data_IF_659765765843
#
_entry.id   IF_659765765843
#
_cell.length_a   1.000
_cell.length_b   1.000
_cell.length_c   1.000
_cell.angle_alpha   90.00
_cell.angle_beta   90.00
_cell.angle_gamma   90.00
#
_symmetry.space_group_name_H-M   'P 1'
#
loop_
_entity.id
_entity.type
_entity.pdbx_description
1 polymer ?
#
# COMPACT_ATOMS: atom_id res chain seq x y z
N UNK A 1 14.42 -45.71 52.68
CA UNK A 1 13.22 -45.92 51.05
C UNK A 1 12.01 -45.60 51.09
N UNK A 2 11.83 -43.89 52.00
CA UNK A 2 11.42 -43.01 50.49
C UNK A 2 10.91 -43.83 49.90
N UNK A 3 8.88 -43.09 50.12
CA UNK A 3 7.76 -42.47 49.02
C UNK A 3 6.84 -42.07 49.82
N UNK A 4 6.90 -40.71 50.31
CA UNK A 4 5.51 -40.06 50.81
C UNK A 4 5.35 -39.09 50.87
N UNK A 5 5.43 -38.50 49.60
CA UNK A 5 5.85 -37.00 49.10
C UNK A 5 5.58 -37.04 47.27
N UNK A 6 4.36 -37.20 47.57
CA UNK A 6 3.66 -36.46 45.85
C UNK A 6 2.19 -36.02 45.86
N UNK A 7 1.58 -36.19 47.25
CA UNK A 7 -0.07 -36.15 47.23
C UNK A 7 -0.14 -34.72 47.92
N UNK A 8 0.46 -34.17 48.50
CA UNK A 8 0.09 -33.02 49.13
C UNK A 8 0.60 -31.83 48.54
N UNK A 9 1.67 -32.03 47.48
CA UNK A 9 2.14 -30.96 46.61
C UNK A 9 0.72 -30.90 45.11
N UNK A 10 0.10 -31.84 45.14
CA UNK A 10 -0.79 -32.07 43.99
C UNK A 10 -2.09 -31.40 44.44
N UNK A 11 -2.57 -31.32 45.82
CA UNK A 11 -3.71 -31.30 46.34
C UNK A 11 -3.69 -29.73 46.59
N UNK A 12 -2.37 -29.17 47.19
CA UNK A 12 -2.08 -27.37 47.16
C UNK A 12 -2.38 -26.77 46.16
N UNK A 13 -1.73 -27.66 44.51
CA UNK A 13 -1.80 -26.85 43.48
C UNK A 13 -3.18 -26.67 42.93
N UNK A 14 -3.98 -27.78 43.09
CA UNK A 14 -5.00 -28.06 42.58
C UNK A 14 -6.21 -27.07 43.69
N UNK A 15 -5.86 -26.80 45.05
CA UNK A 15 -6.39 -25.68 46.26
C UNK A 15 -6.32 -23.96 45.84
N UNK A 16 -4.96 -23.95 44.52
CA UNK A 16 -4.29 -22.90 43.81
C UNK A 16 -4.87 -22.40 42.56
N UNK A 17 -5.16 -23.67 41.94
CA UNK A 17 -6.39 -23.49 40.60
C UNK A 17 -7.44 -23.16 41.25
N UNK A 18 -8.15 -23.92 41.87
CA UNK A 18 -9.21 -23.11 42.16
C UNK A 18 -9.97 -22.09 42.63
N UNK A 19 -8.76 -21.76 43.63
CA UNK A 19 -9.23 -20.37 43.98
C UNK A 19 -8.61 -19.12 42.71
N UNK A 20 -8.51 -19.42 41.55
CA UNK A 20 -8.53 -18.79 40.20
C UNK A 20 -9.02 -18.58 39.65
N UNK A 21 -10.37 -19.47 39.68
CA UNK A 21 -12.07 -19.48 38.96
C UNK A 21 -13.07 -19.16 39.83
N UNK A 22 -13.11 -18.22 40.75
CA UNK A 22 -13.93 -17.10 41.42
C UNK A 22 -13.40 -16.08 42.08
N UNK A 23 -12.66 -15.64 41.57
CA UNK A 23 -12.28 -13.79 42.06
C UNK A 23 -12.05 -13.22 41.21
N UNK A 24 -11.50 -13.80 39.74
CA UNK A 24 -11.27 -12.13 38.71
C UNK A 24 -12.28 -11.60 38.87
N UNK A 25 -11.46 -9.97 39.21
CA UNK A 25 -13.31 -8.65 38.59
C UNK A 25 -12.84 -8.77 37.22
N UNK A 26 -14.06 -8.34 36.54
CA UNK A 26 -14.07 -8.02 35.18
C UNK A 26 -13.06 -7.14 34.71
N UNK A 27 -12.54 -7.33 33.79
CA UNK A 27 -11.81 -6.64 33.21
C UNK A 27 -12.38 -5.39 32.32
N UNK A 28 -13.58 -5.88 31.76
CA UNK A 28 -14.67 -5.01 31.41
C UNK A 28 -15.80 -4.27 31.96
N UNK A 29 -15.38 -3.45 33.21
CA UNK A 29 -16.35 -3.30 34.28
C UNK A 29 -17.39 -2.14 33.58
N UNK A 30 -17.16 -1.66 32.81
CA UNK A 30 -18.00 -0.49 31.94
C UNK A 30 -19.12 -1.19 31.01
N UNK A 31 -19.02 -2.74 30.50
CA UNK A 31 -19.73 -3.48 29.54
C UNK A 31 -19.83 -2.70 28.36
N UNK A 32 -18.38 -2.20 27.66
CA UNK A 32 -18.13 -1.61 26.64
C UNK A 32 -18.43 -2.95 25.51
N UNK A 33 -19.51 -2.65 24.20
CA UNK A 33 -19.89 -3.68 23.36
C UNK A 33 -18.77 -4.33 22.45
N UNK A 34 -17.38 -3.77 22.58
CA UNK A 34 -16.09 -3.91 21.20
C UNK A 34 -15.08 -5.15 22.24
N UNK A 35 -15.47 -5.07 24.11
CA UNK A 35 -14.79 -6.24 24.66
C UNK A 35 -15.66 -6.95 25.33
N UNK A 36 -15.20 -8.21 25.35
CA UNK A 36 -15.65 -9.30 26.40
C UNK A 36 -15.33 -8.99 27.45
N UNK A 37 -16.26 -10.13 28.59
CA UNK A 37 -15.89 -9.45 30.20
C UNK A 37 -14.21 -9.55 30.60
N UNK A 38 -14.19 -10.62 29.89
CA UNK A 38 -12.57 -10.82 30.37
C UNK A 38 -11.58 -10.28 29.88
N UNK A 39 -12.15 -8.85 28.48
CA UNK A 39 -11.51 -8.48 27.86
C UNK A 39 -10.40 -8.20 27.14
N UNK A 40 -11.10 -9.84 26.19
CA UNK A 40 -10.49 -10.14 24.71
C UNK A 40 -11.78 -9.00 23.63
N UNK A 41 -11.03 -8.88 22.64
CA UNK A 41 -11.65 -8.04 21.57
C UNK A 41 -12.95 -9.09 21.09
N UNK A 42 -13.95 -8.72 20.96
CA UNK A 42 -15.06 -9.48 20.31
C UNK A 42 -14.68 -9.75 19.03
N UNK A 43 -14.30 -8.84 17.60
CA UNK A 43 -13.41 -9.05 16.31
C UNK A 43 -12.50 -8.56 16.37
N UNK A 44 -11.47 -9.58 16.06
CA UNK A 44 -10.43 -9.93 16.08
C UNK A 44 -9.84 -8.71 14.44
N UNK A 45 -8.68 -7.71 14.27
CA UNK A 45 -7.88 -7.41 13.29
C UNK A 45 -7.61 -8.63 12.07
N UNK A 46 -8.13 -8.27 10.72
CA UNK A 46 -7.86 -9.25 10.28
C UNK A 46 -6.48 -9.22 8.89
N UNK A 47 -5.32 -10.36 9.17
CA UNK A 47 -4.49 -10.11 8.48
C UNK A 47 -4.54 -9.90 7.03
N UNK A 48 -4.56 -9.02 6.09
CA UNK A 48 -4.05 -9.23 4.72
C UNK A 48 -2.68 -9.94 4.34
N UNK A 49 -3.34 -11.46 4.06
CA UNK A 49 -1.83 -12.38 3.63
C UNK A 49 -1.75 -11.85 2.13
N UNK A 50 -0.44 -11.76 2.07
CA UNK A 50 0.38 -11.63 0.55
C UNK A 50 0.53 -12.16 -0.13
N UNK A 51 0.47 -12.27 -1.27
CA UNK A 51 0.00 -13.82 -2.47
C UNK A 51 1.08 -14.14 -3.06
N UNK A 52 1.99 -14.84 -3.04
CA UNK A 52 3.48 -15.61 -3.75
C UNK A 52 2.89 -15.78 -5.26
N UNK A 53 1.92 -16.38 -5.73
CA UNK A 53 1.40 -16.95 -6.44
C UNK A 53 0.93 -16.38 -7.58
N UNK A 54 0.85 -14.91 -7.75
CA UNK A 54 0.56 -14.24 -8.81
C UNK A 54 0.98 -14.45 -10.24
N UNK A 55 0.42 -14.42 -10.93
CA UNK A 55 0.41 -14.43 -12.57
C UNK A 55 0.81 -12.76 -13.25
N UNK A 56 1.94 -12.75 -13.33
CA UNK A 56 1.99 -11.50 -14.72
C UNK A 56 1.79 -11.54 -15.70
N UNK A 57 1.17 -10.41 -16.02
CA UNK A 57 0.97 -9.75 -17.63
C UNK A 57 1.77 -8.96 -17.45
N UNK A 58 2.67 -8.14 -18.43
CA UNK A 58 3.57 -7.00 -19.02
C UNK A 58 2.88 -6.46 -20.35
N UNK A 59 2.37 -5.42 -20.43
CA UNK A 59 2.02 -4.58 -21.34
C UNK A 59 3.08 -3.12 -21.55
N UNK A 60 3.23 -2.86 -22.57
CA UNK A 60 4.39 -1.98 -22.77
C UNK A 60 3.99 -1.34 -23.80
N UNK A 61 3.49 -0.06 -23.56
CA UNK A 61 3.20 1.34 -24.32
C UNK A 61 4.50 1.72 -25.57
N UNK A 62 3.94 1.40 -27.06
CA UNK A 62 4.87 1.94 -27.70
C UNK A 62 4.19 3.29 -28.93
N UNK A 63 4.57 4.15 -28.57
CA UNK A 63 4.15 5.39 -28.75
C UNK A 63 5.43 6.16 -29.05
N UNK A 64 5.16 7.79 -29.60
CA UNK A 64 5.53 8.78 -29.87
C UNK A 64 6.36 9.09 -28.61
N UNK A 65 5.81 9.27 -27.49
CA UNK A 65 6.16 10.03 -26.42
C UNK A 65 7.14 9.05 -25.50
N UNK A 66 7.08 7.99 -25.45
CA UNK A 66 7.72 6.68 -25.37
C UNK A 66 9.16 6.59 -25.55
N UNK A 67 9.08 6.62 -26.72
CA UNK A 67 10.42 7.62 -27.82
C UNK A 67 11.91 7.21 -26.71
N UNK A 68 11.71 9.09 -26.36
CA UNK A 68 12.79 9.37 -25.32
C UNK A 68 13.08 8.22 -24.14
N UNK A 69 12.87 7.37 -23.68
CA UNK A 69 12.75 6.38 -22.94
C UNK A 69 13.23 5.02 -23.52
N UNK A 70 13.21 4.89 -25.09
CA UNK A 70 13.52 3.81 -26.19
C UNK A 70 14.29 4.08 -26.71
N UNK A 71 15.52 5.17 -26.37
CA UNK A 71 16.55 5.37 -27.66
C UNK A 71 17.66 4.59 -27.52
N UNK A 72 17.91 3.95 -28.34
CA UNK A 72 18.78 3.10 -28.81
C UNK A 72 20.68 3.47 -28.27
N UNK A 73 20.94 2.79 -27.54
CA UNK A 73 22.63 3.10 -27.35
C UNK A 73 22.81 3.80 -25.62
N UNK A 74 21.82 4.14 -25.36
CA UNK A 74 21.65 5.14 -23.83
C UNK A 74 20.98 3.87 -22.57
N UNK A 75 21.63 3.51 -21.71
CA UNK A 75 21.26 3.38 -20.31
C UNK A 75 20.74 4.26 -19.24
N UNK A 76 19.50 4.35 -19.70
CA UNK A 76 18.48 4.82 -18.91
C UNK A 76 18.10 4.61 -17.91
N UNK A 77 17.84 4.99 -16.75
CA UNK A 77 17.80 4.37 -15.41
C UNK A 77 15.81 3.55 -15.91
N UNK A 78 15.12 4.27 -16.73
CA UNK A 78 14.05 3.55 -17.21
C UNK A 78 14.45 1.97 -17.96
N UNK A 79 15.27 1.91 -18.52
CA UNK A 79 15.50 0.79 -19.25
C UNK A 79 16.23 -0.20 -18.43
N UNK A 80 16.66 0.02 -17.16
CA UNK A 80 17.72 -0.68 -16.02
C UNK A 80 16.06 -1.33 -15.21
N UNK A 81 15.33 -0.27 -14.78
CA UNK A 81 14.15 -0.88 -13.85
C UNK A 81 13.27 -1.60 -14.17
N UNK A 82 13.13 -1.13 -16.03
CA UNK A 82 12.02 -2.60 -16.92
C UNK A 82 12.91 -3.72 -16.77
N UNK A 83 14.15 -3.33 -17.37
CA UNK A 83 15.18 -4.97 -17.31
C UNK A 83 14.84 -5.78 -15.92
N UNK A 84 15.36 -4.69 -14.93
CA UNK A 84 15.59 -5.45 -13.92
C UNK A 84 14.08 -6.14 -13.35
N UNK A 85 12.84 -5.16 -13.40
CA UNK A 85 11.63 -5.83 -13.23
C UNK A 85 11.03 -7.11 -13.72
N UNK A 86 10.88 -6.93 -14.92
CA UNK A 86 10.70 -7.95 -16.31
C UNK A 86 11.36 -9.44 -15.67
N UNK A 87 12.63 -9.33 -15.27
CA UNK A 87 13.43 -10.49 -15.02
C UNK A 87 13.31 -11.03 -13.68
N UNK A 88 13.33 -9.94 -13.10
CA UNK A 88 12.35 -10.17 -11.26
C UNK A 88 11.30 -11.76 -11.53
N UNK A 89 10.31 -10.75 -12.61
CA UNK A 89 9.28 -11.82 -12.30
C UNK A 89 8.95 -12.72 -13.62
N UNK A 90 10.47 -13.11 -14.02
CA UNK A 90 10.31 -13.87 -15.43
C UNK A 90 9.75 -15.21 -15.24
N UNK A 91 9.92 -15.82 -13.97
CA UNK A 91 9.19 -16.96 -13.47
C UNK A 91 7.64 -17.00 -13.65
N UNK A 92 7.03 -16.20 -13.30
CA UNK A 92 5.74 -15.95 -13.10
C UNK A 92 5.06 -15.30 -14.51
N UNK A 93 5.68 -14.94 -15.46
CA UNK A 93 5.65 -13.75 -16.82
C UNK A 93 5.20 -14.93 -18.11
N UNK A 94 4.45 -15.19 -18.89
CA UNK A 94 4.46 -15.64 -20.26
C UNK A 94 5.00 -15.21 -21.63
N UNK A 95 4.29 -14.10 -21.41
CA UNK A 95 4.81 -13.67 -22.80
C UNK A 95 4.43 -11.75 -22.41
N UNK A 96 4.88 -11.00 -23.02
CA UNK A 96 5.54 -9.43 -23.04
C UNK A 96 4.62 -9.23 -23.66
N UNK A 97 3.63 -8.25 -23.48
CA UNK A 97 2.68 -7.92 -24.55
C UNK A 97 2.68 -6.54 -25.43
N UNK A 98 3.09 -6.02 -26.47
CA UNK A 98 3.42 -4.83 -26.88
C UNK A 98 2.48 -3.87 -27.42
N UNK A 99 1.85 -3.23 -26.84
CA UNK A 99 0.67 -2.15 -26.96
C UNK A 99 0.91 -1.04 -28.12
N UNK A 100 -0.32 -1.11 -28.76
CA UNK A 100 -0.72 -0.77 -30.05
C UNK A 100 -1.21 0.82 -29.89
N UNK A 101 -0.92 2.35 -30.55
CA UNK A 101 -1.28 2.76 -31.05
C UNK A 101 -3.30 2.73 -30.37
N UNK A 102 -3.62 2.26 -31.29
CA UNK A 102 -5.07 1.80 -31.27
C UNK A 102 -5.61 0.90 -30.81
N UNK A 103 -4.68 0.48 -29.27
CA UNK A 103 -4.72 -0.09 -27.75
C UNK A 103 -4.96 -1.23 -28.17
N UNK A 104 -4.59 -2.09 -29.38
CA UNK A 104 -4.43 -3.57 -29.68
C UNK A 104 -2.97 -3.84 -28.97
N UNK A 105 -3.02 -5.28 -29.23
CA UNK A 105 -1.22 -5.70 -29.07
C UNK A 105 -0.93 -6.36 -30.41
N UNK A 106 -0.16 -5.45 -30.48
CA UNK A 106 0.85 -5.44 -31.63
C UNK A 106 1.88 -6.91 -31.98
N UNK A 107 2.09 -7.52 -31.01
CA UNK A 107 2.56 -8.35 -30.75
C UNK A 107 2.96 -9.35 -29.25
N UNK A 108 3.35 -10.20 -29.33
CA UNK A 108 4.27 -10.76 -28.04
C UNK A 108 5.51 -11.10 -28.27
N UNK A 109 6.09 -11.25 -27.22
CA UNK A 109 7.74 -11.39 -26.92
C UNK A 109 8.17 -12.28 -25.75
N UNK A 110 8.95 -13.28 -25.93
CA UNK A 110 9.76 -13.50 -24.65
C UNK A 110 10.34 -12.40 -24.11
N UNK A 111 11.03 -12.61 -23.36
CA UNK A 111 11.90 -11.59 -21.97
C UNK A 111 12.97 -11.26 -22.66
N UNK A 112 13.89 -12.27 -23.23
CA UNK A 112 15.29 -11.67 -24.18
C UNK A 112 14.93 -11.27 -25.49
N UNK A 113 13.44 -11.45 -25.92
CA UNK A 113 13.42 -10.77 -27.36
C UNK A 113 13.25 -8.91 -26.90
N UNK A 114 12.47 -8.62 -25.51
CA UNK A 114 11.73 -7.94 -25.61
C UNK A 114 12.60 -7.22 -24.76
N UNK A 115 13.82 -7.51 -24.07
CA UNK A 115 14.96 -6.77 -23.38
C UNK A 115 16.16 -6.30 -24.73
N UNK A 116 16.42 -7.15 -25.76
CA UNK A 116 16.65 -6.97 -26.74
C UNK A 116 16.37 -5.46 -27.72
N UNK A 117 15.37 -5.55 -28.00
CA UNK A 117 13.98 -4.91 -28.89
C UNK A 117 14.40 -3.52 -28.35
N UNK A 118 14.37 -3.04 -26.55
CA UNK A 118 14.50 -2.26 -26.40
C UNK A 118 15.79 -1.28 -25.52
N UNK A 119 16.80 -2.29 -25.67
CA UNK A 119 18.28 -2.05 -26.24
C UNK A 119 18.23 -1.35 -27.33
N UNK A 120 18.35 -1.73 -28.62
CA UNK A 120 18.26 -1.42 -29.95
C UNK A 120 17.23 -0.32 -30.35
N UNK A 121 16.07 0.02 -29.49
CA UNK A 121 16.03 0.75 -29.62
C UNK A 121 14.66 0.50 -30.67
N UNK A 122 13.89 -0.67 -31.20
CA UNK A 122 12.89 -1.12 -31.78
C UNK A 122 11.49 -0.59 -31.72
N UNK A 123 11.44 -0.34 -29.94
CA UNK A 123 10.54 0.09 -29.70
C UNK A 123 9.88 1.23 -30.03
N UNK A 124 10.71 1.83 -30.77
CA UNK A 124 10.41 3.28 -30.59
C UNK A 124 8.94 3.48 -32.01
N UNK A 125 7.60 4.48 -31.96
CA UNK A 125 6.66 4.38 -32.76
C UNK A 125 6.51 6.07 -33.14
N UNK A 126 5.86 6.18 -33.93
CA UNK A 126 5.64 7.59 -34.39
C UNK A 126 3.96 7.91 -34.18
N UNK A 127 3.16 7.50 -33.15
CA UNK A 127 1.60 7.32 -33.13
C UNK A 127 1.39 7.63 -31.82
N UNK A 128 0.32 8.42 -31.56
CA UNK A 128 -0.30 9.04 -30.40
C UNK A 128 -0.81 7.42 -29.51
N UNK A 129 -0.76 7.43 -28.53
CA UNK A 129 -1.53 6.94 -27.47
C UNK A 129 -3.05 6.31 -27.15
N UNK A 130 -4.02 5.79 -27.20
CA UNK A 130 -5.34 5.25 -26.75
C UNK A 130 -5.48 4.39 -25.07
N UNK A 131 -4.98 5.18 -24.54
CA UNK A 131 -5.01 4.71 -23.33
C UNK A 131 -5.97 4.36 -22.09
N UNK A 132 -7.14 4.54 -23.22
CA UNK A 132 -8.28 4.31 -22.58
C UNK A 132 -8.95 2.95 -23.23
N UNK A 133 -8.36 2.66 -24.64
CA UNK A 133 -8.46 1.52 -25.08
C UNK A 133 -7.58 0.58 -24.60
N UNK A 134 -6.02 0.96 -24.68
CA UNK A 134 -5.38 -0.30 -23.64
C UNK A 134 -5.85 -0.43 -22.56
N UNK A 135 -6.29 -0.03 -21.18
CA UNK A 135 -7.34 -0.11 -20.50
C UNK A 135 -7.78 -0.99 -20.91
N UNK A 136 -8.88 -1.46 -21.64
CA UNK A 136 -10.01 -1.74 -22.11
C UNK A 136 -10.01 -3.28 -22.51
N UNK A 137 -8.89 -3.29 -23.51
CA UNK A 137 -7.88 -4.50 -23.72
C UNK A 137 -7.38 -5.35 -22.49
N UNK A 138 -6.62 -4.88 -21.77
CA UNK A 138 -5.62 -4.75 -20.31
C UNK A 138 -7.05 -5.76 -19.84
N UNK A 139 -7.78 -4.99 -19.20
CA UNK A 139 -8.77 -5.17 -18.04
C UNK A 139 -10.14 -6.66 -18.83
N UNK A 140 -10.05 -6.59 -19.89
CA UNK A 140 -10.94 -7.89 -20.85
C UNK A 140 -10.11 -8.92 -20.93
N UNK A 141 -9.01 -9.22 -21.20
CA UNK A 141 -8.07 -10.21 -21.54
C UNK A 141 -7.54 -10.52 -19.59
N UNK A 142 -7.87 -10.46 -18.49
CA UNK A 142 -7.23 -10.64 -17.26
C UNK A 142 -8.15 -11.62 -16.61
N UNK A 143 -7.65 -12.52 -16.36
CA UNK A 143 -8.37 -13.61 -15.95
C UNK A 143 -7.86 -13.52 -14.20
N UNK A 144 -9.06 -14.24 -13.82
CA UNK A 144 -8.72 -14.59 -12.26
C UNK A 144 -7.48 -15.19 -11.57
N UNK A 145 -7.00 -14.31 -10.60
CA UNK A 145 -5.70 -14.70 -10.09
C UNK A 145 -4.69 -14.26 -11.05
N UNK A 146 -4.54 -13.79 -12.41
CA UNK A 146 -3.90 -12.65 -12.77
C UNK A 146 -3.88 -11.40 -11.97
N UNK A 147 -2.18 -10.94 -12.82
CA UNK A 147 -2.18 -9.05 -12.41
C UNK A 147 -1.84 -8.67 -13.77
N UNK A 148 -2.41 -7.42 -14.04
CA UNK A 148 -1.72 -7.01 -15.27
C UNK A 148 -0.59 -5.92 -14.74
N UNK A 149 0.47 -5.26 -15.53
CA UNK A 149 1.01 -4.23 -15.43
C UNK A 149 1.69 -3.36 -16.88
N UNK A 150 0.76 -2.11 -16.56
CA UNK A 150 1.26 -1.75 -17.98
C UNK A 150 2.43 -0.67 -17.78
N UNK A 151 3.19 -0.40 -18.60
CA UNK A 151 4.24 0.30 -19.01
C UNK A 151 4.50 1.34 -19.85
N UNK A 152 4.01 3.19 -18.83
CA UNK A 152 3.72 3.54 -19.70
C UNK A 152 4.22 5.01 -18.99
N UNK A 153 4.43 6.31 -19.98
CA UNK A 153 3.98 7.64 -19.41
C UNK A 153 3.31 8.51 -19.28
N UNK A 154 1.97 7.85 -19.44
CA UNK A 154 0.30 8.04 -19.27
C UNK A 154 0.09 9.17 -20.21
N UNK A 155 0.70 9.53 -20.83
CA UNK A 155 0.52 10.44 -21.94
C UNK A 155 -1.13 10.06 -22.93
N UNK A 156 -1.43 10.51 -23.33
CA UNK A 156 -2.37 10.78 -24.31
C UNK A 156 -2.58 11.93 -24.96
N UNK A 157 -2.30 12.00 -26.13
CA UNK A 157 -2.70 13.74 -26.97
C UNK A 157 -3.64 13.63 -27.89
N UNK A 158 -4.75 14.23 -27.53
CA UNK A 158 -5.59 14.50 -28.67
C UNK A 158 -5.34 16.40 -29.11
N UNK A 159 -4.06 16.86 -28.99
CA UNK A 159 -3.52 18.09 -29.50
C UNK A 159 -3.60 18.15 -30.85
N UNK A 160 -4.41 19.02 -31.87
CA UNK A 160 -3.90 19.16 -33.28
C UNK A 160 -5.49 18.60 -33.61
N UNK A 161 -6.25 17.82 -32.69
CA UNK A 161 -7.82 17.85 -32.63
C UNK A 161 -8.34 19.64 -32.63
N UNK A 162 -9.93 19.18 -32.88
CA UNK A 162 -10.83 20.62 -33.22
C UNK A 162 -11.15 20.76 -31.90
N UNK A 163 -11.19 19.62 -30.80
CA UNK A 163 -11.63 20.15 -29.41
C UNK A 163 -10.94 19.29 -28.31
N UNK A 164 -8.96 19.50 -27.84
CA UNK A 164 -8.83 18.81 -26.66
C UNK A 164 -9.41 18.73 -25.65
N UNK A 165 -9.98 19.75 -25.12
CA UNK A 165 -10.23 19.60 -24.05
C UNK A 165 -12.00 18.88 -23.87
N UNK A 166 -12.40 18.70 -24.57
CA UNK A 166 -13.56 17.89 -24.87
C UNK A 166 -13.01 16.90 -24.65
N UNK A 167 -12.13 16.04 -25.85
CA UNK A 167 -11.34 14.72 -26.17
C UNK A 167 -10.71 14.37 -24.67
N UNK A 168 -9.92 14.79 -23.78
CA UNK A 168 -9.57 14.97 -22.69
C UNK A 168 -10.90 14.91 -21.07
N UNK A 169 -11.75 15.56 -21.45
CA UNK A 169 -12.99 14.95 -20.61
C UNK A 169 -13.59 13.63 -20.74
N UNK A 170 -13.75 13.47 -22.20
CA UNK A 170 -13.84 11.98 -23.02
C UNK A 170 -12.94 11.05 -22.20
N UNK A 171 -11.77 10.87 -22.42
CA UNK A 171 -10.90 10.10 -21.67
C UNK A 171 -11.28 9.79 -20.39
N UNK A 172 -11.39 10.46 -19.61
CA UNK A 172 -11.74 11.00 -17.93
C UNK A 172 -13.00 9.84 -18.22
N UNK A 173 -13.94 10.60 -18.75
CA UNK A 173 -15.07 9.20 -18.76
C UNK A 173 -15.33 7.86 -19.19
N UNK A 174 -14.15 7.75 -20.18
CA UNK A 174 -14.23 6.57 -20.76
C UNK A 174 -12.97 5.49 -19.82
N UNK A 175 -12.36 6.69 -18.78
CA UNK A 175 -11.39 5.69 -18.09
C UNK A 175 -12.31 5.42 -16.70
N UNK A 176 -13.50 6.21 -16.61
CA UNK A 176 -14.07 6.26 -15.36
C UNK A 176 -15.37 4.52 -16.12
N UNK A 177 -15.63 4.69 -16.65
CA UNK A 177 -16.76 3.24 -17.15
C UNK A 177 -15.73 2.22 -17.40
N UNK A 178 -14.93 2.27 -17.69
CA UNK A 178 -13.97 1.01 -17.95
C UNK A 178 -13.69 0.68 -16.83
N UNK A 179 -12.54 1.15 -15.64
CA UNK A 179 -12.70 0.94 -14.72
C UNK A 179 -13.76 0.57 -13.56
N UNK A 180 -14.82 1.32 -13.22
CA UNK A 180 -16.06 0.86 -12.82
C UNK A 180 -16.46 -0.28 -12.95
N UNK A 181 -16.35 -0.52 -14.24
CA UNK A 181 -16.95 -2.22 -14.68
C UNK A 181 -15.62 -3.61 -14.21
N UNK A 182 -14.96 -2.78 -13.88
CA UNK A 182 -13.96 -4.00 -14.10
C UNK A 182 -14.09 -4.59 -12.83
N UNK A 183 -14.73 -3.95 -11.74
CA UNK A 183 -14.54 -4.89 -10.26
C UNK A 183 -12.94 -5.19 -9.79
N UNK A 184 -11.57 -4.27 -10.36
CA UNK A 184 -10.40 -4.45 -9.45
C UNK A 184 -9.90 -3.51 -9.04
N UNK A 185 -8.40 -3.75 -8.50
CA UNK A 185 -8.09 -2.73 -7.91
C UNK A 185 -6.59 -2.24 -8.65
N UNK A 186 -6.26 -1.16 -8.65
CA UNK A 186 -5.52 -0.55 -9.15
C UNK A 186 -4.69 -0.33 -8.44
N UNK A 187 -3.42 -0.18 -9.12
CA UNK A 187 -2.15 0.86 -8.20
C UNK A 187 -1.33 1.37 -9.60
N UNK A 188 -0.93 2.59 -9.58
CA UNK A 188 -0.43 3.12 -10.37
C UNK A 188 0.99 3.69 -9.45
N UNK A 189 2.30 3.04 -9.92
CA UNK A 189 3.45 3.06 -9.40
C UNK A 189 4.07 4.77 -10.28
N UNK A 190 4.85 5.75 -9.64
CA UNK A 190 5.55 6.91 -10.58
C UNK A 190 7.08 6.16 -10.43
N UNK A 191 7.95 6.53 -11.69
CA UNK A 191 9.02 6.66 -11.49
C UNK A 191 9.50 7.62 -11.95
N UNK A 192 11.06 7.75 -11.95
CA UNK A 192 11.42 9.00 -13.15
C UNK A 192 12.80 8.68 -13.30
N UNK A 193 13.29 9.03 -14.55
CA UNK A 193 14.63 8.46 -15.66
C UNK A 193 15.00 9.87 -16.49
N UNK A 194 16.33 9.69 -16.76
CA UNK A 194 16.17 10.54 -17.91
C UNK A 194 15.56 10.37 -19.32
N UNK A 195 15.10 11.34 -19.61
CA UNK A 195 14.47 11.54 -21.46
C UNK A 195 15.21 11.96 -22.21
N UNK A 196 15.62 11.42 -23.46
CA UNK A 196 16.66 11.47 -24.49
C UNK A 196 16.09 11.81 -25.72
N UNK A 197 16.13 12.69 -26.51
CA UNK A 197 15.95 13.45 -27.89
C UNK A 197 16.59 12.10 -28.93
N UNK A 198 16.14 12.84 -29.95
CA UNK A 198 16.95 11.95 -31.14
C UNK A 198 17.98 11.83 -31.93
N UNK A 199 18.99 13.49 -30.87
CA UNK A 199 20.34 13.21 -31.49
C UNK A 199 21.04 12.31 -30.11
N UNK A 200 19.90 11.72 -28.73
CA UNK A 200 20.89 11.02 -28.07
C UNK A 200 20.92 12.08 -26.77
N UNK A 201 20.94 13.66 -26.85
CA UNK A 201 21.24 14.03 -25.70
C UNK A 201 19.87 13.99 -24.82
N UNK A 202 20.31 14.27 -23.46
CA UNK A 202 19.56 14.28 -22.41
C UNK A 202 18.55 15.72 -21.87
N UNK A 203 17.44 15.75 -22.21
CA UNK A 203 16.55 16.66 -22.35
C UNK A 203 15.91 17.34 -20.78
N UNK A 204 15.76 16.00 -20.20
CA UNK A 204 15.65 16.14 -19.11
C UNK A 204 16.13 14.96 -18.31
N UNK A 205 16.39 14.76 -16.71
CA UNK A 205 17.39 13.81 -16.26
C UNK A 205 15.41 13.29 -14.93
N UNK A 206 14.31 14.13 -15.21
CA UNK A 206 13.55 13.56 -14.48
C UNK A 206 12.10 13.57 -14.82
N UNK A 207 11.85 13.06 -15.98
CA UNK A 207 10.69 12.33 -17.15
C UNK A 207 10.27 11.80 -15.88
N UNK A 208 9.39 11.40 -16.03
CA UNK A 208 8.41 10.71 -15.25
C UNK A 208 7.94 9.53 -16.02
N UNK A 209 7.48 8.04 -15.33
CA UNK A 209 6.64 7.32 -15.88
C UNK A 209 6.37 6.45 -15.00
N UNK A 210 5.91 5.36 -15.83
CA UNK A 210 4.65 4.41 -14.36
C UNK A 210 4.58 3.11 -15.20
N UNK A 211 4.15 2.50 -13.80
CA UNK A 211 3.30 0.88 -13.44
C UNK A 211 2.38 1.10 -13.01
N UNK A 212 1.44 0.84 -13.91
CA UNK A 212 -0.07 0.94 -13.73
C UNK A 212 -0.39 -1.17 -13.49
N UNK A 213 -0.77 -1.12 -12.13
CA UNK A 213 -0.83 -2.69 -11.90
C UNK A 213 -1.98 -2.83 -11.65
N UNK A 214 -2.98 -4.22 -11.99
CA UNK A 214 -4.50 -3.90 -12.66
C UNK A 214 -4.65 -5.84 -11.99
N UNK A 215 -5.53 -5.73 -11.09
CA UNK A 215 -5.84 -7.48 -10.76
C UNK A 215 -6.75 -7.00 -9.46
N UNK A 216 -6.70 -8.08 -8.66
CA UNK A 216 -7.04 -8.89 -7.06
C UNK A 216 -6.49 -7.93 -6.25
N UNK A 217 -6.82 -6.92 -5.31
CA UNK A 217 -5.96 -6.41 -4.46
C UNK A 217 -4.96 -6.83 -3.58
N UNK A 218 -5.08 -8.09 -3.17
CA UNK A 218 -3.79 -8.58 -2.56
C UNK A 218 -2.62 -8.68 -3.69
N UNK A 219 -2.93 -9.66 -4.81
CA UNK A 219 -2.36 -9.47 -5.56
C UNK A 219 -1.68 -8.38 -6.25
N UNK A 220 -2.49 -7.39 -5.98
CA UNK A 220 -2.15 -5.91 -6.94
C UNK A 220 -0.81 -5.59 -5.82
N UNK A 221 -0.80 -5.61 -4.52
CA UNK A 221 -0.46 -5.40 -3.35
C UNK A 221 1.10 -5.60 -3.41
N UNK A 222 0.98 -7.20 -3.53
CA UNK A 222 2.23 -8.09 -4.05
C UNK A 222 2.82 -7.63 -4.50
N UNK A 223 2.64 -7.15 -6.02
CA UNK A 223 3.83 -6.93 -7.53
C UNK A 223 3.84 -5.52 -7.12
N UNK A 224 2.76 -4.59 -6.50
CA UNK A 224 2.96 -2.94 -6.19
C UNK A 224 4.74 -2.74 -5.47
N UNK A 225 4.18 -4.02 -4.21
CA UNK A 225 5.51 -3.99 -3.18
C UNK A 225 6.95 -4.02 -4.11
N UNK A 226 6.49 -5.04 -4.91
CA UNK A 226 7.97 -5.86 -5.36
C UNK A 226 8.32 -4.34 -6.30
N UNK A 227 7.55 -4.44 -7.21
CA UNK A 227 7.85 -2.99 -8.13
C UNK A 227 8.91 -1.51 -7.43
N UNK A 228 7.93 -0.96 -6.37
CA UNK A 228 7.89 -0.04 -5.64
C UNK A 228 9.48 -0.26 -4.69
N UNK A 229 9.89 -1.93 -4.29
CA UNK A 229 11.16 -1.86 -3.63
C UNK A 229 12.51 -1.77 -4.61
N UNK A 230 12.27 -2.69 -5.68
CA UNK A 230 12.93 -2.41 -6.77
C UNK A 230 13.51 -0.87 -7.36
N UNK A 231 12.80 -0.23 -7.41
CA UNK A 231 12.82 1.25 -8.13
C UNK A 231 13.31 2.04 -6.36
N UNK A 232 13.07 1.72 -5.78
CA UNK A 232 13.42 2.37 -4.27
C UNK A 232 14.86 2.32 -3.92
N UNK A 233 15.11 1.16 -4.51
CA UNK A 233 16.56 0.95 -4.19
C UNK A 233 17.76 1.40 -5.40
N UNK A 234 17.14 1.83 -6.19
CA UNK A 234 17.74 2.72 -7.23
C UNK A 234 17.48 4.08 -7.09
N UNK A 235 16.73 4.40 -6.51
CA UNK A 235 16.40 6.04 -6.10
C UNK A 235 15.60 6.71 -7.31
N UNK A 236 14.57 5.59 -7.83
CA UNK A 236 14.13 6.45 -9.41
C UNK A 236 12.65 6.25 -8.73
N UNK A 237 12.12 5.74 -7.45
CA UNK A 237 10.83 5.49 -6.58
C UNK A 237 10.22 6.52 -6.89
N UNK A 238 9.10 7.09 -7.08
CA UNK A 238 8.91 8.57 -6.46
C UNK A 238 7.29 8.36 -5.25
N UNK A 239 6.49 7.87 -6.04
CA UNK A 239 5.22 7.91 -5.02
C UNK A 239 4.39 6.22 -5.57
N UNK A 240 3.73 5.67 -4.89
CA UNK A 240 2.22 4.94 -5.64
C UNK A 240 0.71 5.43 -5.19
N UNK A 241 0.03 5.31 -5.82
CA UNK A 241 -1.68 5.64 -5.96
C UNK A 241 -2.11 4.42 -5.74
N UNK A 242 -2.70 3.69 -4.88
CA UNK A 242 -3.52 2.71 -4.95
C UNK A 242 -5.27 3.43 -5.38
N UNK A 243 -5.97 2.54 -6.10
CA UNK A 243 -7.50 2.52 -6.61
C UNK A 243 -8.57 1.32 -6.35
N UNK A 244 -9.68 1.56 -5.73
CA UNK A 244 -10.56 0.31 -5.45
C UNK A 244 -10.30 -0.63 -4.09
N UNK A 245 -8.98 -0.18 -3.37
CA UNK A 245 -8.56 -0.86 -2.03
C UNK A 245 -9.70 -0.71 -0.78
N UNK A 246 -10.18 -1.78 -0.75
CA UNK A 246 -10.87 -2.29 0.69
C UNK A 246 -9.80 -2.31 1.77
N UNK A 247 -9.17 -1.63 2.55
CA UNK A 247 -8.67 -1.36 3.57
C UNK A 247 -8.99 -1.71 4.38
N UNK A 248 -8.63 -3.18 5.22
CA UNK A 248 -9.45 -3.74 6.45
C UNK A 248 -8.91 -2.91 7.67
N UNK A 249 -9.21 -3.40 8.30
CA UNK A 249 -8.35 -3.02 9.99
C UNK A 249 -7.18 -2.69 9.92
N UNK A 250 -6.38 -1.81 10.35
CA UNK A 250 -5.01 -2.38 10.35
C UNK A 250 -4.41 -2.62 10.90
N UNK A 251 -3.61 -3.89 10.88
CA UNK A 251 -2.95 -5.21 11.75
C UNK A 251 -2.10 -4.00 12.69
N UNK A 252 -2.30 -4.80 14.07
CA UNK A 252 -1.27 -4.15 14.99
C UNK A 252 -0.59 -5.20 16.09
N UNK A 253 0.42 -4.93 16.78
CA UNK A 253 1.09 -5.51 17.54
C UNK A 253 1.52 -4.67 18.79
N UNK A 254 1.83 -5.18 19.85
CA UNK A 254 1.91 -4.26 20.98
C UNK A 254 3.59 -4.30 21.68
N UNK A 255 4.63 -3.46 21.79
CA UNK A 255 5.03 -3.76 22.48
C UNK A 255 5.02 -3.88 24.01
N UNK A 256 6.50 -3.97 25.09
CA UNK A 256 6.28 -4.14 26.20
C UNK A 256 5.74 -2.48 26.86
N UNK A 257 4.73 -2.58 27.49
CA UNK A 257 3.77 -1.93 27.89
C UNK A 257 4.58 -1.20 29.52
N UNK A 258 4.69 0.22 30.16
CA UNK A 258 4.88 0.79 31.33
C UNK A 258 3.68 1.21 32.32
N UNK A 259 4.16 0.62 33.54
CA UNK A 259 2.84 0.94 34.02
C UNK A 259 1.59 0.32 34.01
N UNK A 260 1.57 -1.29 33.41
CA UNK A 260 0.42 -1.91 33.03
C UNK A 260 1.18 -3.04 32.27
N UNK A 261 0.44 -4.11 32.94
CA UNK A 261 0.36 -5.66 31.77
C UNK A 261 -0.42 -5.51 30.75
N UNK A 262 -0.12 -6.20 29.85
CA UNK A 262 -0.88 -7.00 28.24
C UNK A 262 -1.38 -8.25 29.01
N UNK A 263 -2.95 -8.21 28.17
CA UNK A 263 -3.81 -9.37 28.48
C UNK A 263 -3.61 -10.54 27.58
N UNK A 264 -2.91 -11.71 27.59
CA UNK A 264 -2.76 -12.38 26.49
C UNK A 264 -2.55 -11.99 24.85
N UNK A 265 -1.71 -11.15 24.48
CA UNK A 265 -1.58 -10.00 23.38
C UNK A 265 -2.47 -9.68 22.76
N UNK A 266 -3.84 -9.60 23.67
CA UNK A 266 -5.36 -8.46 23.31
C UNK A 266 -4.89 -7.17 23.08
N UNK A 267 -5.60 -5.97 23.33
CA UNK A 267 -5.82 -4.62 23.10
C UNK A 267 -5.82 -4.43 24.30
N UNK A 268 -5.93 -4.92 25.75
CA UNK A 268 -6.13 -5.05 27.15
C UNK A 268 -4.72 -5.22 27.80
N UNK A 269 -5.36 -3.82 28.77
CA UNK A 269 -3.54 -3.76 29.18
C UNK A 269 -4.77 -3.29 30.90
N UNK A 270 -4.10 -4.02 32.17
CA UNK A 270 -4.41 -4.36 33.49
C UNK A 270 -3.57 -3.87 34.25
N UNK A 271 -3.95 -3.69 35.73
CA UNK A 271 -3.02 -3.32 36.68
C UNK A 271 -2.07 -2.04 36.72
N UNK A 272 -2.95 -0.97 35.77
CA UNK A 272 -2.42 0.31 35.81
C UNK A 272 -2.72 1.40 36.86
N UNK A 273 -1.66 1.52 37.54
CA UNK A 273 -1.17 2.22 38.72
C UNK A 273 -1.08 4.10 38.65
N UNK A 274 -1.98 4.76 38.46
CA UNK A 274 -1.50 6.22 38.21
C UNK A 274 -0.63 6.89 39.06
N UNK A 275 -0.23 6.25 40.34
CA UNK A 275 0.40 7.08 41.16
C UNK A 275 1.96 6.65 40.61
N UNK A 276 2.55 5.54 40.19
CA UNK A 276 3.63 5.38 39.61
C UNK A 276 3.98 6.09 38.13
N UNK A 277 2.71 7.02 37.99
CA UNK A 277 2.73 7.98 36.37
C UNK A 277 2.49 7.72 35.21
N UNK A 278 2.18 7.62 34.00
CA UNK A 278 1.49 7.58 32.77
C UNK A 278 1.67 5.99 32.80
N UNK A 279 0.50 5.50 31.98
CA UNK A 279 0.46 4.04 31.60
C UNK A 279 1.22 4.50 29.68
N UNK A 280 2.43 3.85 29.54
CA UNK A 280 2.80 4.24 28.03
C UNK A 280 2.19 2.73 27.27
N UNK A 281 1.97 2.64 26.38
CA UNK A 281 1.70 1.41 25.44
C UNK A 281 2.22 1.75 23.77
N UNK A 282 3.14 0.77 23.38
CA UNK A 282 3.88 0.81 22.15
C UNK A 282 2.96 0.27 21.51
N UNK A 283 2.13 0.54 20.60
CA UNK A 283 1.40 0.09 19.57
C UNK A 283 2.02 0.15 17.94
N UNK A 284 2.55 -0.81 17.47
CA UNK A 284 3.08 -0.93 16.35
C UNK A 284 2.21 -1.72 15.63
N UNK A 285 1.78 -0.60 14.45
CA UNK A 285 0.80 -0.90 12.84
C UNK A 285 1.81 -1.66 11.90
N UNK A 286 1.61 -2.95 11.45
CA UNK A 286 2.04 -3.29 10.58
C UNK A 286 1.12 -3.12 8.70
N UNK A 287 2.30 -2.29 8.02
CA UNK A 287 1.72 -1.29 6.93
C UNK A 287 2.56 -2.03 5.43
N UNK A 288 2.51 -3.40 5.45
CA UNK A 288 2.85 -3.70 4.22
C UNK A 288 1.85 -3.75 3.28
N UNK A 289 0.72 -3.79 3.25
CA UNK A 289 -0.39 -4.08 2.53
C UNK A 289 -1.24 -2.61 2.15
N UNK A 290 -0.32 -1.57 2.74
CA UNK A 290 -0.91 0.04 2.91
C UNK A 290 -0.06 0.67 2.02
N UNK A 291 -0.82 1.87 1.29
CA UNK A 291 0.17 2.65 0.65
C UNK A 291 1.73 2.34 0.59
N UNK A 292 2.27 2.71 -0.05
CA UNK A 292 4.18 3.36 0.26
C UNK A 292 4.38 4.33 1.35
N UNK A 293 3.85 5.22 1.08
CA UNK A 293 3.73 6.65 1.69
C UNK A 293 3.23 6.72 2.96
N UNK A 294 2.87 5.34 3.29
CA UNK A 294 2.66 4.92 4.76
C UNK A 294 3.71 4.94 6.17
N UNK A 295 4.62 4.71 5.31
CA UNK A 295 5.99 4.08 5.87
C UNK A 295 6.91 5.39 5.97
N UNK A 296 6.19 6.86 5.83
CA UNK A 296 6.84 7.95 6.30
C UNK A 296 5.89 8.79 7.62
N UNK A 297 7.27 9.08 8.06
CA UNK A 297 6.73 9.70 9.78
C UNK A 297 6.00 10.47 9.72
N UNK A 298 5.82 12.25 8.66
CA UNK A 298 5.02 13.05 8.76
C UNK A 298 3.79 12.29 7.95
N UNK A 299 3.60 11.45 7.44
CA UNK A 299 2.31 11.37 6.86
C UNK A 299 1.76 10.36 7.99
N UNK A 300 2.22 9.39 8.46
CA UNK A 300 2.01 8.54 9.74
C UNK A 300 1.06 9.73 10.88
N UNK A 301 1.94 10.49 11.51
CA UNK A 301 1.47 11.90 12.37
C UNK A 301 0.49 12.25 12.30
N UNK A 302 0.09 12.58 10.57
CA UNK A 302 -1.14 13.51 10.09
C UNK A 302 -2.01 12.40 9.91
N UNK A 303 -1.90 10.94 9.71
CA UNK A 303 -2.69 10.39 9.50
C UNK A 303 -3.60 9.15 10.70
N UNK A 304 -2.29 9.11 11.54
CA UNK A 304 -3.14 8.72 12.81
C UNK A 304 -3.84 9.53 13.91
N UNK A 305 -5.06 8.71 14.29
CA UNK A 305 -5.88 9.51 15.27
C UNK A 305 -6.49 8.61 16.68
N UNK A 306 -6.18 8.94 17.69
CA UNK A 306 -6.35 8.73 18.90
C UNK A 306 -7.51 8.68 20.19
N UNK A 307 -8.09 8.99 20.53
CA UNK A 307 -8.86 9.73 21.68
C UNK A 307 -9.41 8.56 22.35
N UNK A 308 -9.39 8.64 24.32
CA UNK A 308 -10.12 8.61 25.15
C UNK A 308 -11.62 8.20 24.59
N UNK A 309 -12.30 7.39 25.24
CA UNK A 309 -14.28 7.00 25.42
C UNK A 309 -14.60 7.79 26.39
N UNK A 310 -13.99 7.94 27.28
CA UNK A 310 -14.08 7.72 29.22
C UNK A 310 -13.78 9.13 29.54
N UNK A 311 -12.67 10.12 29.22
CA UNK A 311 -12.44 11.24 29.14
C UNK A 311 -10.52 11.05 29.88
N UNK A 312 -9.77 9.78 29.60
CA UNK A 312 -8.35 10.10 29.99
C UNK A 312 -7.68 10.87 28.67
N UNK A 313 -6.48 11.49 29.94
CA UNK A 313 -5.75 12.05 28.55
C UNK A 313 -5.10 11.30 28.41
N UNK A 314 -5.05 11.39 26.49
CA UNK A 314 -4.28 10.25 25.64
C UNK A 314 -3.02 11.67 25.02
N UNK A 315 -1.57 11.25 24.58
CA UNK A 315 -0.96 11.84 23.97
C UNK A 315 -0.14 10.73 23.49
N UNK A 316 -0.08 10.85 21.53
CA UNK A 316 1.04 10.58 21.18
C UNK A 316 2.28 11.13 21.64
N UNK A 317 3.15 10.19 22.05
CA UNK A 317 4.98 10.99 22.81
C UNK A 317 5.99 10.87 21.70
N UNK A 318 5.61 9.65 20.48
CA UNK A 318 6.78 9.33 19.54
C UNK A 318 6.23 8.58 18.81
N UNK A 319 6.77 8.83 17.49
CA UNK A 319 6.42 7.72 16.24
C UNK A 319 7.45 7.36 15.53
N UNK A 320 8.03 6.47 15.47
CA UNK A 320 9.41 5.51 14.69
C UNK A 320 8.71 4.85 13.87
N UNK A 321 9.16 5.19 12.68
CA UNK A 321 9.26 3.73 11.52
C UNK A 321 9.97 3.53 11.29
N UNK A 322 10.02 1.76 10.88
CA UNK A 322 10.49 0.03 10.29
C UNK A 322 10.43 0.12 8.89
N UNK A 323 11.26 0.11 8.08
CA UNK A 323 11.25 -0.55 6.86
C UNK A 323 12.29 -1.24 6.71
N UNK A 324 11.92 -2.42 5.77
CA UNK A 324 13.20 -3.81 5.41
C UNK A 324 12.54 -3.85 3.89
N UNK A 325 12.88 -3.75 2.87
CA UNK A 325 12.27 -4.52 1.66
C UNK A 325 12.94 -5.45 0.91
N UNK A 326 13.99 -6.32 1.51
CA UNK A 326 14.61 -7.40 1.26
C UNK A 326 15.18 -8.19 2.90
N UNK A 327 14.20 -9.03 3.28
CA UNK A 327 14.17 -9.89 3.91
C UNK A 327 14.61 -11.06 3.52
N UNK A 328 15.76 -11.87 3.86
CA UNK A 328 16.42 -12.90 3.70
C UNK A 328 16.72 -13.23 2.14
N UNK A 329 17.20 -12.07 1.03
CA UNK A 329 17.22 -12.08 0.04
C UNK A 329 16.21 -12.34 -0.72
N UNK A 330 14.83 -11.80 -0.40
CA UNK A 330 13.65 -12.00 -0.80
C UNK A 330 13.00 -10.33 -0.91
N UNK A 331 12.65 -10.29 -2.41
CA UNK A 331 11.54 -9.20 -2.21
C UNK A 331 10.73 -8.80 -1.78
N UNK A 332 10.79 -8.86 -0.65
CA UNK A 332 9.67 -8.87 0.81
C UNK A 332 9.46 -7.47 1.53
N UNK A 333 8.57 -6.52 1.08
CA UNK A 333 8.03 -5.20 2.34
C UNK A 333 7.73 -5.72 3.65
N UNK A 334 8.98 -5.17 4.62
CA UNK A 334 7.99 -5.32 5.98
C UNK A 334 7.94 -3.80 6.54
N UNK A 335 7.04 -3.04 6.95
CA UNK A 335 6.94 -1.28 7.67
C UNK A 335 6.24 -1.83 8.69
N UNK A 336 6.63 -1.26 9.69
CA UNK A 336 6.54 -1.44 11.27
C UNK A 336 6.29 0.42 11.34
N UNK A 337 5.59 0.98 11.67
CA UNK A 337 5.13 2.54 12.61
C UNK A 337 4.89 1.33 14.06
N UNK A 338 5.89 2.14 14.98
CA UNK A 338 5.69 2.06 16.57
C UNK A 338 5.84 3.51 17.10
N UNK A 339 4.29 3.36 17.25
CA UNK A 339 3.92 4.74 17.85
C UNK A 339 3.19 4.40 19.46
N UNK A 340 4.24 5.39 20.14
CA UNK A 340 3.87 5.86 21.86
C UNK A 340 2.66 6.13 22.34
N UNK A 341 2.14 5.80 22.63
CA UNK A 341 0.77 6.26 23.28
C UNK A 341 1.30 6.60 24.99
N UNK A 342 0.91 7.50 25.30
CA UNK A 342 1.08 7.90 26.82
C UNK A 342 -0.58 8.12 27.15
N UNK A 343 -0.94 7.62 28.38
CA UNK A 343 -1.98 7.06 29.29
C UNK A 343 -2.21 8.29 30.77
N UNK A 344 -3.10 8.68 31.24
CA UNK A 344 -3.06 9.28 32.10
C UNK A 344 -3.99 10.36 32.88
N UNK A 345 -4.09 10.76 33.55
CA UNK A 345 -5.53 11.31 34.48
C UNK A 345 -7.14 10.34 34.32
N UNK A 346 -6.81 9.03 34.20
CA UNK A 346 -7.84 8.09 33.99
C UNK A 346 -9.33 8.06 35.16
N UNK A 347 -10.33 9.14 34.46
CA UNK A 347 -11.30 9.23 35.49
C UNK A 347 -11.70 8.12 36.54
N UNK A 348 -12.08 6.59 35.68
CA UNK A 348 -12.53 5.78 35.89
C UNK A 348 -11.68 4.67 36.42
N UNK A 349 -12.44 3.53 36.74
CA UNK A 349 -11.51 2.31 36.46
C UNK A 349 -10.96 1.59 35.62
N UNK A 350 -11.70 1.92 34.11
CA UNK A 350 -11.48 1.46 33.05
C UNK A 350 -11.81 2.97 31.74
N UNK A 351 -10.68 2.74 31.13
CA UNK A 351 -10.98 3.54 29.49
C UNK A 351 -10.80 3.03 28.01
N UNK A 352 -11.34 3.31 27.40
CA UNK A 352 -11.38 2.57 26.06
C UNK A 352 -10.40 3.63 25.25
N UNK A 353 -9.20 3.38 24.86
CA UNK A 353 -9.02 4.20 23.51
C UNK A 353 -9.66 4.10 22.32
N UNK A 354 -10.34 4.57 21.42
CA UNK A 354 -10.22 4.82 19.99
C UNK A 354 -9.39 5.17 18.96
N UNK A 355 -8.59 4.36 18.31
CA UNK A 355 -8.00 4.97 17.29
C UNK A 355 -8.18 4.28 15.98
N UNK A 356 -7.34 5.65 14.62
CA UNK A 356 -7.51 4.85 13.64
C UNK A 356 -6.44 5.43 12.33
N UNK A 357 -6.02 4.64 11.43
CA UNK A 357 -5.10 5.21 10.62
C UNK A 357 -6.05 5.52 9.59
N UNK A 358 -6.10 6.84 9.26
CA UNK A 358 -6.92 7.29 7.69
C UNK A 358 -5.71 7.19 6.67
N UNK A 359 -5.58 6.57 5.70
CA UNK A 359 -5.56 6.43 4.59
C UNK A 359 -5.46 7.28 3.60
N UNK A 360 -3.89 8.60 3.43
CA UNK A 360 -4.78 9.32 2.04
C UNK A 360 -4.80 9.20 1.17
N UNK A 361 -5.71 9.89 0.66
CA UNK A 361 -6.32 9.77 -1.22
C UNK A 361 -5.74 9.96 -1.83
N UNK A 362 -6.05 9.93 -3.22
CA UNK A 362 -4.62 9.73 -4.29
C UNK A 362 -5.02 11.38 -4.67
N UNK A 363 -5.92 12.56 -3.78
CA UNK A 363 -6.01 14.10 -4.08
C UNK A 363 -4.69 14.77 -3.21
N UNK A 364 -4.28 13.93 -2.23
CA UNK A 364 -3.34 14.19 -0.95
C UNK A 364 -1.78 13.44 -1.31
N UNK A 365 -2.16 13.04 -2.74
CA UNK A 365 -0.53 12.55 -3.13
C UNK A 365 0.15 13.89 -3.59
N UNK A 366 1.11 13.43 -2.23
CA UNK A 366 1.73 15.08 -2.20
C UNK A 366 2.84 14.55 -3.30
N UNK A 367 3.68 13.82 -3.93
CA UNK A 367 4.76 13.60 -4.94
C UNK A 367 4.21 13.35 -6.53
N UNK A 368 3.32 12.33 -6.46
CA UNK A 368 2.83 12.62 -7.94
C UNK A 368 2.42 13.52 -8.98
N UNK A 369 1.69 14.79 -7.73
CA UNK A 369 1.29 16.18 -7.98
C UNK A 369 2.24 16.47 -8.69
N UNK A 370 3.39 16.57 -8.34
CA UNK A 370 4.42 16.93 -9.11
C UNK A 370 4.43 16.86 -10.80
N UNK A 371 3.92 15.76 -11.43
CA UNK A 371 3.88 15.45 -12.69
C UNK A 371 2.67 16.10 -13.30
N UNK A 372 1.64 16.19 -12.48
CA UNK A 372 0.20 17.01 -13.11
C UNK A 372 -0.06 17.86 -14.07
N UNK A 373 -0.89 18.75 -14.28
CA UNK A 373 -1.16 19.91 -14.81
C UNK A 373 0.05 20.60 -16.10
N UNK A 374 0.41 19.52 -16.65
CA UNK A 374 1.21 19.45 -18.23
C UNK A 374 0.61 20.86 -19.35
N UNK A 375 0.56 21.31 -19.28
CA UNK A 375 -0.01 22.34 -20.65
C UNK A 375 0.32 22.07 -21.86
N UNK A 376 1.15 21.59 -22.29
CA UNK A 376 1.93 21.05 -23.94
C UNK A 376 1.99 19.51 -23.40
N UNK A 377 1.42 18.27 -24.42
CA UNK A 377 2.17 17.11 -25.21
C UNK A 377 3.58 16.64 -24.74
N UNK A 378 4.36 17.76 -25.21
CA UNK A 378 5.51 18.02 -25.38
C UNK A 378 6.46 18.40 -24.07
N UNK A 379 5.84 18.09 -22.87
CA UNK A 379 6.30 18.58 -21.80
C UNK A 379 6.66 17.31 -21.58
N UNK A 380 8.27 17.13 -21.65
CA UNK A 380 8.80 15.91 -20.97
C UNK A 380 9.15 15.47 -19.07
N UNK A 381 8.85 16.50 -18.90
CA UNK A 381 8.61 16.73 -16.92
C UNK A 381 7.16 16.35 -16.39
N UNK A 382 6.78 16.15 -17.08
CA UNK A 382 5.02 15.89 -16.57
C UNK A 382 4.48 15.03 -17.50
N UNK A 383 3.08 14.82 -17.15
CA UNK A 383 2.18 13.24 -18.13
C UNK A 383 0.63 14.13 -18.35
N UNK A 384 0.57 14.66 -19.87
CA UNK A 384 -0.43 15.77 -20.28
C UNK A 384 -1.51 15.42 -19.42
N UNK A 385 -2.69 13.57 -19.55
CA UNK A 385 -3.37 13.37 -19.69
C UNK A 385 -3.79 12.14 -17.77
N UNK A 386 -2.58 12.68 -17.43
CA UNK A 386 -2.31 11.76 -16.10
C UNK A 386 -3.87 12.23 -15.09
N UNK A 387 -3.89 13.41 -15.06
CA UNK A 387 -4.76 14.05 -13.74
C UNK A 387 -5.92 13.35 -14.28
N UNK A 388 -6.65 14.15 -15.74
CA UNK A 388 -7.72 13.00 -16.05
C UNK A 388 -7.64 11.77 -15.87
N UNK A 389 -6.60 11.09 -15.98
CA UNK A 389 -6.94 9.48 -15.90
C UNK A 389 -7.32 9.00 -14.21
N UNK A 390 -6.45 10.14 -13.24
CA UNK A 390 -6.81 9.80 -12.09
C UNK A 390 -8.10 10.29 -11.57
N UNK A 391 -8.79 11.44 -12.11
CA UNK A 391 -10.19 11.42 -11.69
C UNK A 391 -11.25 11.13 -12.08
N UNK A 392 -10.67 10.14 -13.85
CA UNK A 392 -11.82 9.21 -14.71
C UNK A 392 -11.21 8.10 -13.43
N UNK A 393 -10.37 7.78 -13.04
CA UNK A 393 -10.55 5.95 -12.10
C UNK A 393 -11.26 6.16 -11.14
N UNK A 394 -11.34 7.90 -9.70
CA UNK A 394 -12.07 7.99 -9.35
C UNK A 394 -13.72 8.16 -9.20
N UNK A 395 -13.88 9.08 -10.10
CA UNK A 395 -15.84 9.08 -10.91
C UNK A 395 -16.08 7.90 -11.38
N UNK A 396 -15.28 7.00 -11.70
CA UNK A 396 -15.74 5.47 -11.97
C UNK A 396 -16.05 4.89 -10.38
N UNK A 397 -16.17 5.54 -9.42
CA UNK A 397 -16.37 4.29 -8.07
C UNK A 397 -15.75 3.76 -7.78
N UNK A 398 -14.18 4.17 -8.13
CA UNK A 398 -13.09 2.83 -7.83
C UNK A 398 -12.32 3.93 -7.14
N UNK A 399 -12.74 4.13 -5.50
CA UNK A 399 -12.32 4.20 -4.67
C UNK A 399 -11.92 3.58 -3.07
N UNK A 400 -11.03 4.36 -2.57
CA UNK A 400 -10.26 3.45 -1.18
C UNK A 400 -11.55 3.46 -0.40
N UNK A 401 -11.74 1.88 0.49
CA UNK A 401 -12.21 1.99 1.91
C UNK A 401 -11.36 2.08 2.98
N UNK A 402 -11.78 3.43 3.46
CA UNK A 402 -10.81 3.97 4.83
C UNK A 402 -11.11 2.32 5.63
N UNK A 403 -9.59 2.61 6.97
CA UNK A 403 -9.94 1.42 8.10
C UNK A 403 -10.98 1.83 9.01
N UNK A 404 -11.20 0.77 9.54
CA UNK A 404 -12.01 1.32 10.70
C UNK A 404 -11.34 1.07 11.85
N UNK A 405 -12.03 1.91 12.85
CA UNK A 405 -11.42 2.10 14.10
C UNK A 405 -11.18 0.96 14.54
N UNK A 406 -10.25 0.99 15.88
CA UNK A 406 -9.97 -0.32 16.51
C UNK A 406 -10.41 0.82 17.61
N UNK A 407 -9.72 -0.12 19.24
CA UNK A 407 -9.91 -0.42 20.13
C UNK A 407 -8.75 -0.75 21.50
N UNK A 408 -8.50 0.10 22.44
CA UNK A 408 -7.65 -0.67 23.48
C UNK A 408 -8.27 -0.31 24.33
N UNK A 409 -8.40 -1.44 25.43
CA UNK A 409 -9.21 -1.12 26.88
C UNK A 409 -7.82 -1.03 27.56
N UNK A 410 -7.80 -0.14 28.96
CA UNK A 410 -7.18 0.29 29.88
C UNK A 410 -7.46 -0.03 30.93
N UNK A 411 -7.01 -0.69 31.92
CA UNK A 411 -7.85 -0.84 33.31
C UNK A 411 -7.09 -0.83 34.50
N UNK A 412 -7.35 -0.24 35.79
CA UNK A 412 -7.22 -0.32 37.27
C UNK A 412 -6.93 -1.09 37.54
N UNK A 413 -7.83 -2.27 37.05
CA UNK A 413 -7.96 -3.86 37.87
C UNK A 413 -7.04 -4.54 37.83
N UNK A 414 -6.37 -5.88 38.57
CA UNK A 414 -5.79 -6.91 38.66
C UNK A 414 -6.96 -7.95 37.77
N UNK A 415 -5.85 -9.16 36.96
CA UNK A 415 -6.33 -10.64 36.90
C UNK A 415 -6.29 -11.50 37.56
#
# INVERSE_FOLDING_TARGET
MKKAIPIILIVVVLLLVFKALLGGSDLNTMGDPHFTKDGSLVSQPQFAKVDSDAIVRFYVESSGSMNGFFRNGQPTDFKRDVYEIMSYYSRSTKDINIMTNDGGVAGKMNLANFQNAMNVGALQSNASTQIPIMLSTIVSQLKKGEVAVLISDMKYSPVGAAAPEVLLTQYGSDVARIAGSSGKSFSLISAISSYVDKMGNIVTKRSPYYYLVIGDQNKVSYIRNGISSMLDSHKTFIDNMDFGYKYATVPYTFGIPRNAVQYEQQPTFYSYDESLGACTISLKLHLEAFRWIMAEKDVIQKSFTVKSTYGSKVKVSDIEIKTDNYVNQKLKRSAVATIKLSVSNMPSDMDVLQWNLRIPDGTDATYIGQFLGAKDENDVTKSYSLENFIIGIQQGGIVNKQPQSNYILITKNNL
#
